data_IF_506666712939
#
_entry.id   IF_506666712939
#
_cell.length_a   1.000
_cell.length_b   1.000
_cell.length_c   1.000
_cell.angle_alpha   90.00
_cell.angle_beta   90.00
_cell.angle_gamma   90.00
#
_symmetry.space_group_name_H-M   'P 1'
#
loop_
_entity.id
_entity.type
_entity.pdbx_description
1 polymer ?
#
# COMPACT_ATOMS: atom_id res chain seq x y z
N UNK A 1 29.81 3.76 -12.97
CA UNK A 1 28.42 3.73 -12.93
C UNK A 1 28.09 2.39 -13.81
N UNK A 2 27.71 1.55 -13.17
CA UNK A 2 27.45 -0.09 -14.25
C UNK A 2 25.86 0.63 -15.29
N UNK A 3 26.30 1.04 -16.12
CA UNK A 3 25.18 0.73 -17.17
C UNK A 3 24.39 -0.69 -16.94
N UNK A 4 23.37 -0.13 -15.61
CA UNK A 4 22.40 -1.54 -16.03
C UNK A 4 20.84 -1.05 -15.52
N UNK A 5 20.36 -1.64 -16.90
CA UNK A 5 19.22 -1.00 -17.58
C UNK A 5 17.88 -0.96 -17.02
N UNK A 6 17.85 0.00 -16.15
CA UNK A 6 16.47 -0.15 -14.95
C UNK A 6 15.73 -0.30 -15.48
N UNK A 7 14.46 -0.64 -14.86
CA UNK A 7 13.18 -0.56 -15.46
C UNK A 7 12.88 0.45 -16.15
N UNK A 8 12.69 0.09 -17.87
CA UNK A 8 12.29 0.95 -18.77
C UNK A 8 11.09 1.77 -18.46
N UNK A 9 10.85 3.10 -17.72
CA UNK A 9 9.76 4.14 -17.47
C UNK A 9 9.50 4.40 -19.32
N UNK A 10 8.68 3.20 -19.69
CA UNK A 10 7.85 3.39 -20.93
C UNK A 10 8.54 4.32 -22.34
N UNK A 11 8.79 3.34 -23.07
CA UNK A 11 8.69 3.55 -24.79
C UNK A 11 7.74 4.58 -25.27
N UNK A 12 6.91 4.62 -24.48
CA UNK A 12 5.40 4.65 -25.13
C UNK A 12 5.16 6.39 -24.70
N UNK A 13 5.01 6.31 -26.64
CA UNK A 13 4.63 7.84 -26.82
C UNK A 13 3.42 8.56 -25.79
N UNK A 14 3.83 9.43 -24.89
CA UNK A 14 2.85 10.34 -24.59
C UNK A 14 3.75 11.85 -25.21
N UNK A 15 2.88 13.01 -25.74
CA UNK A 15 4.13 13.73 -25.83
C UNK A 15 4.25 14.67 -24.79
N UNK A 16 5.50 15.40 -24.59
CA UNK A 16 6.40 15.96 -23.65
C UNK A 16 5.43 16.70 -22.95
N UNK A 17 4.61 17.68 -23.92
CA UNK A 17 3.27 18.40 -23.61
C UNK A 17 2.71 17.95 -22.18
N UNK A 18 1.73 16.83 -23.04
CA UNK A 18 0.81 15.65 -22.16
C UNK A 18 1.27 15.36 -21.02
N UNK A 19 2.74 14.86 -20.75
CA UNK A 19 3.13 14.14 -19.83
C UNK A 19 3.69 15.68 -18.52
N UNK A 20 4.09 17.04 -19.05
CA UNK A 20 3.96 18.06 -18.42
C UNK A 20 2.61 18.40 -17.87
N UNK A 21 1.96 18.04 -18.82
CA UNK A 21 0.35 18.93 -17.89
C UNK A 21 -0.06 17.70 -17.08
N UNK A 22 0.32 16.66 -17.19
CA UNK A 22 -0.75 15.16 -15.94
C UNK A 22 0.36 15.62 -14.94
N UNK A 23 2.12 15.86 -14.92
CA UNK A 23 2.39 15.97 -13.88
C UNK A 23 2.60 17.17 -12.72
N UNK A 24 1.56 17.86 -13.29
CA UNK A 24 1.25 19.12 -12.51
C UNK A 24 0.70 18.70 -11.03
N UNK A 25 1.81 19.60 -10.05
CA UNK A 25 1.40 18.82 -8.39
C UNK A 25 0.82 20.06 -7.80
N UNK A 26 -0.42 19.99 -7.64
CA UNK A 26 -1.41 21.36 -6.68
C UNK A 26 -1.60 20.43 -5.41
N UNK A 27 -1.63 21.25 -4.32
CA UNK A 27 -2.04 20.86 -2.82
C UNK A 27 -3.64 20.86 -2.60
N UNK A 28 -4.60 21.45 -3.37
CA UNK A 28 -5.58 21.38 -3.24
C UNK A 28 -6.32 19.89 -3.01
N UNK A 29 -6.19 19.16 -4.39
CA UNK A 29 -6.83 17.63 -4.37
C UNK A 29 -6.23 16.74 -3.37
N UNK A 30 -4.72 17.02 -2.51
CA UNK A 30 -4.60 16.20 -1.78
C UNK A 30 -4.88 16.65 -0.26
N UNK A 31 -5.28 17.89 -0.41
CA UNK A 31 -5.76 18.27 1.02
C UNK A 31 -7.28 17.95 1.22
N UNK A 32 -8.14 18.38 0.41
CA UNK A 32 -9.41 18.11 0.10
C UNK A 32 -9.75 15.83 0.54
N UNK A 33 -8.80 15.60 0.06
CA UNK A 33 -8.91 13.74 0.16
C UNK A 33 -8.17 13.76 1.07
N UNK A 34 -7.34 14.41 1.62
CA UNK A 34 -6.33 13.81 3.22
C UNK A 34 -7.90 14.39 4.46
N UNK A 35 -8.62 15.51 4.21
CA UNK A 35 -9.70 15.90 4.97
C UNK A 35 -10.70 15.13 4.65
N UNK A 36 -11.45 14.78 4.22
CA UNK A 36 -12.37 13.80 3.72
C UNK A 36 -11.50 12.07 4.10
N UNK A 37 -10.28 11.91 4.05
CA UNK A 37 -10.33 10.60 5.00
C UNK A 37 -10.42 10.41 5.89
N UNK A 38 -9.36 10.94 6.64
CA UNK A 38 -9.25 11.12 7.81
C UNK A 38 -10.70 11.46 8.91
N UNK A 39 -11.35 12.50 7.82
CA UNK A 39 -12.34 12.98 8.69
C UNK A 39 -13.66 11.90 8.89
N UNK A 40 -13.66 10.96 7.74
CA UNK A 40 -14.40 9.73 7.77
C UNK A 40 -13.93 8.37 8.82
N UNK A 41 -12.64 8.64 8.98
CA UNK A 41 -11.52 7.87 9.94
C UNK A 41 -12.17 8.61 11.13
N UNK A 42 -12.26 9.99 11.66
CA UNK A 42 -12.55 10.26 13.20
C UNK A 42 -13.63 10.60 13.71
N UNK A 43 -14.97 10.56 12.45
CA UNK A 43 -15.99 10.08 12.25
C UNK A 43 -16.35 8.73 12.85
N UNK A 44 -15.95 7.99 11.97
CA UNK A 44 -16.63 6.21 12.48
C UNK A 44 -15.81 5.58 13.34
N UNK A 45 -14.66 6.55 13.54
CA UNK A 45 -13.49 5.87 14.74
C UNK A 45 -14.42 6.47 16.68
N UNK A 46 -14.70 7.48 16.58
CA UNK A 46 -15.76 8.39 17.31
C UNK A 46 -17.06 7.92 17.63
N UNK A 47 -17.74 7.10 16.37
CA UNK A 47 -18.77 6.28 16.27
C UNK A 47 -18.87 5.05 16.74
N UNK A 48 -17.64 4.44 16.38
CA UNK A 48 -17.43 2.90 16.99
C UNK A 48 -16.85 2.71 18.23
N UNK A 49 -16.25 4.07 18.89
CA UNK A 49 -16.06 4.65 20.61
C UNK A 49 -17.47 4.51 20.76
N UNK A 50 -18.21 5.85 20.57
CA UNK A 50 -19.51 5.05 21.71
C UNK A 50 -20.77 4.45 21.48
N UNK A 51 -20.47 3.96 20.38
CA UNK A 51 -21.74 2.65 19.96
C UNK A 51 -21.28 1.39 20.54
N UNK A 52 -19.66 1.47 20.39
CA UNK A 52 -18.87 -0.10 21.13
C UNK A 52 -19.99 -1.20 22.38
N UNK A 53 -20.52 -1.00 22.99
CA UNK A 53 -21.47 -1.86 23.60
C UNK A 53 -22.98 -2.00 23.27
N UNK A 54 -23.42 -1.63 21.54
CA UNK A 54 -24.30 -2.15 20.67
C UNK A 54 -23.83 -2.78 19.51
N UNK A 55 -25.16 -3.31 18.78
CA UNK A 55 -25.06 -4.03 17.70
C UNK A 55 -24.19 -3.20 16.47
N UNK A 56 -24.42 -2.18 16.33
CA UNK A 56 -23.93 -1.26 15.77
C UNK A 56 -22.25 -1.17 15.73
N UNK A 57 -21.49 -1.61 16.60
CA UNK A 57 -20.05 -2.25 16.77
C UNK A 57 -19.08 -2.78 15.07
N UNK A 58 -20.41 -4.06 14.70
CA UNK A 58 -19.68 -4.52 14.27
C UNK A 58 -19.99 -4.19 12.70
N UNK A 59 -20.71 -3.46 12.16
CA UNK A 59 -21.00 -2.81 10.78
C UNK A 59 -19.91 -1.28 10.88
N UNK A 60 -19.60 -1.12 11.98
CA UNK A 60 -18.55 0.36 12.56
C UNK A 60 -17.08 -0.64 12.40
N UNK A 61 -16.86 -1.07 12.62
CA UNK A 61 -15.61 -2.30 12.74
C UNK A 61 -15.03 -2.44 11.07
N UNK A 62 -16.24 -2.70 10.26
CA UNK A 62 -15.99 -2.67 9.01
C UNK A 62 -16.05 -1.81 7.95
N UNK A 63 -16.71 -1.06 8.65
CA UNK A 63 -16.82 0.53 7.56
C UNK A 63 -15.28 0.76 8.28
N UNK A 64 -14.72 1.26 9.54
CA UNK A 64 -13.83 1.80 10.17
C UNK A 64 -12.71 1.10 9.65
N UNK A 65 -12.76 -0.06 9.86
CA UNK A 65 -11.23 -1.35 9.29
C UNK A 65 -11.26 -0.73 7.63
N UNK A 66 -12.24 -0.56 6.71
CA UNK A 66 -12.34 -0.23 5.01
C UNK A 66 -11.65 1.19 5.15
N UNK A 67 -12.03 1.94 5.81
CA UNK A 67 -11.42 3.37 5.66
C UNK A 67 -9.98 3.30 6.51
N UNK A 68 -9.07 2.50 7.29
CA UNK A 68 -8.30 2.42 7.79
C UNK A 68 -7.29 2.32 7.03
N UNK A 69 -7.72 0.83 5.70
CA UNK A 69 -6.93 0.13 4.75
C UNK A 69 -6.22 1.04 3.85
N UNK A 70 -7.42 2.00 3.24
CA UNK A 70 -6.86 3.08 2.37
C UNK A 70 -5.93 3.90 2.61
N UNK A 71 -6.17 4.20 4.32
CA UNK A 71 -4.83 5.26 4.36
C UNK A 71 -3.33 4.66 4.05
N UNK A 72 -3.49 3.39 3.71
CA UNK A 72 -1.73 3.07 2.65
C UNK A 72 -2.01 3.47 1.22
N UNK A 73 -3.17 4.22 0.72
CA UNK A 73 -3.12 4.85 -0.43
C UNK A 73 -2.38 6.20 0.32
N UNK A 74 -2.97 6.88 1.07
CA UNK A 74 -2.29 8.05 1.10
C UNK A 74 -0.90 8.28 1.79
N UNK A 75 -0.63 7.25 2.09
CA UNK A 75 0.48 6.89 2.77
C UNK A 75 1.78 6.65 1.11
N UNK A 76 0.94 5.82 0.36
CA UNK A 76 1.63 5.57 -0.73
C UNK A 76 1.95 7.22 -1.91
N UNK A 77 1.06 7.78 -2.28
CA UNK A 77 0.71 8.66 -2.98
C UNK A 77 2.31 9.72 -2.27
N UNK A 78 2.02 9.82 -1.10
CA UNK A 78 2.55 11.13 -0.42
C UNK A 78 4.35 10.61 0.02
N UNK A 79 4.81 9.14 -0.06
CA UNK A 79 5.93 8.29 -0.13
C UNK A 79 6.72 9.07 -1.43
N UNK A 80 6.22 9.20 -2.82
CA UNK A 80 6.45 9.26 -4.15
C UNK A 80 6.42 11.03 -4.09
N UNK A 81 6.08 11.89 -2.82
CA UNK A 81 5.92 13.41 -2.90
C UNK A 81 5.46 14.13 -4.12
N UNK A 82 4.83 13.74 -4.69
CA UNK A 82 3.46 14.22 -5.93
C UNK A 82 2.39 14.25 -5.68
N UNK A 83 1.78 14.04 -3.98
CA UNK A 83 0.81 13.98 -3.59
C UNK A 83 0.63 15.81 -3.67
N UNK A 84 0.78 16.21 -3.05
CA UNK A 84 1.13 17.75 -2.57
C UNK A 84 1.92 18.51 -3.45
N UNK A 85 2.34 19.58 -3.79
CA UNK A 85 3.22 20.67 -4.28
C UNK A 85 3.87 21.25 -3.25
N UNK A 86 3.13 21.51 -1.97
CA UNK A 86 4.70 21.77 -0.90
C UNK A 86 4.83 20.63 -0.05
N UNK A 87 6.51 20.35 -0.19
CA UNK A 87 6.71 19.03 0.50
C UNK A 87 6.89 18.46 1.50
N UNK A 88 6.85 19.54 2.65
CA UNK A 88 6.47 19.64 3.99
C UNK A 88 5.24 18.32 3.88
N UNK A 89 4.04 18.86 3.48
CA UNK A 89 2.63 18.15 3.30
C UNK A 89 2.80 16.67 3.23
N UNK A 90 3.60 16.19 2.26
CA UNK A 90 3.46 14.63 1.94
C UNK A 90 4.57 14.46 3.13
N UNK A 91 5.79 14.92 3.61
CA UNK A 91 5.98 14.22 5.03
C UNK A 91 4.78 14.14 6.37
N UNK A 92 4.53 14.83 6.59
CA UNK A 92 3.13 15.09 7.67
C UNK A 92 2.02 14.28 7.27
N UNK A 93 1.21 14.49 6.47
CA UNK A 93 0.27 13.08 6.22
C UNK A 93 1.05 11.82 5.73
N UNK A 94 1.93 11.49 5.05
CA UNK A 94 2.81 10.73 5.09
C UNK A 94 3.03 9.60 6.44
N UNK A 95 3.38 10.48 7.26
CA UNK A 95 4.34 9.77 8.74
C UNK A 95 3.40 10.02 9.85
N UNK A 96 1.72 10.60 9.50
CA UNK A 96 0.57 10.44 10.57
C UNK A 96 -0.13 8.69 9.69
N UNK A 97 0.20 8.86 8.66
CA UNK A 97 -0.51 7.64 7.69
C UNK A 97 0.40 6.01 7.98
N UNK A 98 1.71 6.57 8.07
CA UNK A 98 2.40 5.48 8.27
C UNK A 98 2.31 5.03 9.80
N UNK A 99 2.17 6.46 10.81
CA UNK A 99 1.93 5.60 12.70
C UNK A 99 0.82 4.74 12.11
N UNK A 100 -0.59 4.83 11.70
CA UNK A 100 -1.82 4.53 11.86
C UNK A 100 -1.49 3.16 10.85
N UNK A 101 -0.95 3.16 9.94
CA UNK A 101 -0.88 1.78 9.58
C UNK A 101 0.74 1.04 9.87
N UNK A 102 1.69 0.83 10.73
CA UNK A 102 2.41 0.46 11.65
C UNK A 102 4.02 0.35 10.27
N UNK A 103 3.85 1.19 9.51
CA UNK A 103 5.21 1.09 8.65
C UNK A 103 5.88 3.05 8.81
N UNK A 104 6.98 3.05 9.29
CA UNK A 104 7.35 4.11 9.07
C UNK A 104 7.61 4.38 7.63
N UNK A 105 7.71 6.24 7.71
CA UNK A 105 7.33 6.53 6.36
C UNK A 105 8.33 6.80 5.36
N UNK A 106 9.66 7.24 5.96
CA UNK A 106 11.02 6.90 5.41
C UNK A 106 11.63 5.35 4.88
N UNK A 107 11.67 4.55 6.05
CA UNK A 107 11.58 3.15 6.00
C UNK A 107 10.42 2.61 4.38
N UNK A 108 9.08 2.77 4.66
CA UNK A 108 8.32 2.52 2.91
C UNK A 108 8.95 3.15 2.55
N UNK A 109 9.07 4.55 2.19
CA UNK A 109 9.50 5.49 1.00
C UNK A 109 11.04 4.28 0.17
N UNK A 110 11.80 3.86 0.85
CA UNK A 110 13.34 3.69 0.54
C UNK A 110 12.97 2.31 0.33
N UNK A 111 12.33 1.40 0.56
CA UNK A 111 11.84 0.00 0.37
C UNK A 111 10.65 0.40 -1.21
N UNK A 112 10.09 0.79 -1.04
CA UNK A 112 8.65 1.18 -2.80
C UNK A 112 9.79 1.87 -3.62
N UNK A 113 10.69 2.95 -3.17
CA UNK A 113 11.23 3.39 -4.41
C UNK A 113 12.06 2.48 -5.28
N UNK A 114 12.50 1.47 -4.53
CA UNK A 114 13.30 0.05 -4.94
C UNK A 114 12.37 -0.89 -5.97
N UNK A 115 11.37 -1.05 -4.99
CA UNK A 115 10.15 -1.37 -5.63
C UNK A 115 10.16 -0.90 -6.58
N UNK A 116 9.64 0.40 -7.17
CA UNK A 116 9.46 1.04 -8.33
C UNK A 116 10.86 0.88 -9.82
N UNK A 117 11.56 0.46 -9.28
CA UNK A 117 13.24 0.47 -9.77
C UNK A 117 13.20 -0.44 -10.50
N UNK A 118 12.75 -1.58 -9.81
CA UNK A 118 12.56 -3.08 -10.06
C UNK A 118 11.50 -3.71 -10.24
N UNK A 119 10.52 -3.13 -10.33
CA UNK A 119 9.09 -3.94 -10.43
C UNK A 119 9.31 -5.51 -10.69
N UNK A 120 8.90 -6.50 -10.58
CA UNK A 120 8.65 -7.58 -11.11
C UNK A 120 10.19 -8.22 -11.46
N UNK A 121 11.37 -7.80 -11.08
CA UNK A 121 12.79 -8.00 -10.83
C UNK A 121 12.88 -9.16 -9.76
N UNK A 122 13.02 -10.62 -10.07
CA UNK A 122 13.02 -11.28 -8.89
C UNK A 122 13.84 -11.27 -8.34
N UNK A 123 15.22 -10.86 -7.89
CA UNK A 123 16.11 -11.04 -7.44
C UNK A 123 16.56 -9.69 -6.98
N UNK A 124 15.85 -8.47 -7.60
CA UNK A 124 16.25 -6.90 -6.78
C UNK A 124 14.49 -6.35 -5.99
N UNK A 125 13.51 -6.28 -6.54
CA UNK A 125 12.08 -6.44 -6.36
C UNK A 125 12.11 -6.47 -4.66
N UNK A 126 11.91 -5.24 -3.64
CA UNK A 126 12.14 -5.62 -2.40
C UNK A 126 10.20 -6.26 -2.27
N UNK A 127 9.64 -6.58 -2.83
CA UNK A 127 8.04 -6.93 -2.97
C UNK A 127 8.21 -8.53 -3.26
N UNK A 128 9.31 -9.03 -3.73
CA UNK A 128 9.29 -10.44 -4.93
C UNK A 128 10.13 -10.90 -3.11
N UNK A 129 11.06 -9.92 -2.27
CA UNK A 129 11.44 -10.62 -1.21
C UNK A 129 10.65 -11.31 -0.29
N UNK A 130 9.59 -11.09 0.28
CA UNK A 130 8.10 -11.77 0.65
C UNK A 130 8.22 -12.53 -0.20
N UNK A 131 7.35 -13.97 0.63
CA UNK A 131 7.13 -14.51 0.37
C UNK A 131 5.27 -14.56 0.26
N UNK A 132 4.47 -14.44 -1.07
CA UNK A 132 3.09 -14.59 -1.04
C UNK A 132 2.27 -16.01 -0.59
N UNK A 133 1.30 -15.84 0.13
CA UNK A 133 0.56 -17.20 0.01
C UNK A 133 0.69 -18.02 -0.57
N UNK A 134 0.66 -19.22 -0.48
CA UNK A 134 0.80 -20.53 -1.44
C UNK A 134 -0.39 -21.61 -1.54
N UNK A 135 -1.39 -20.92 -0.57
CA UNK A 135 -2.26 -21.84 -0.45
C UNK A 135 -3.88 -21.46 0.51
N UNK A 136 -4.50 -21.92 -0.33
CA UNK A 136 -5.94 -21.08 0.40
C UNK A 136 -6.16 -21.19 2.08
N UNK A 137 -5.40 -21.60 2.73
CA UNK A 137 -5.33 -21.79 4.37
C UNK A 137 -4.38 -20.75 4.40
N UNK A 138 -3.45 -20.71 4.21
CA UNK A 138 -1.79 -19.51 4.43
C UNK A 138 -2.73 -18.31 3.38
N UNK A 139 -3.22 -18.25 2.59
CA UNK A 139 -4.20 -16.80 2.37
C UNK A 139 -5.30 -16.41 3.14
N UNK A 140 -6.30 -16.88 3.53
CA UNK A 140 -6.60 -16.87 4.80
C UNK A 140 -6.42 -16.07 5.95
N UNK A 141 -4.93 -16.89 6.27
CA UNK A 141 -4.68 -16.47 7.33
C UNK A 141 -3.48 -15.16 7.25
N UNK A 142 -3.21 -14.46 5.91
CA UNK A 142 -2.75 -13.10 5.55
C UNK A 142 -4.06 -12.39 5.41
N UNK A 143 -5.34 -12.82 5.48
CA UNK A 143 -6.58 -11.65 5.75
C UNK A 143 -7.08 -11.47 6.82
N UNK A 144 -6.18 -12.18 8.33
CA UNK A 144 -6.61 -12.02 9.30
C UNK A 144 -5.66 -11.13 10.15
N UNK A 145 -4.66 -10.19 9.43
CA UNK A 145 -3.81 -9.39 9.80
C UNK A 145 -2.69 -9.69 10.97
N UNK A 146 -2.73 -11.26 11.16
CA UNK A 146 -2.01 -11.31 12.33
C UNK A 146 -0.22 -11.39 11.69
N UNK A 147 -0.28 -11.99 10.39
CA UNK A 147 0.99 -11.85 9.55
C UNK A 147 1.59 -10.61 9.26
N UNK A 148 1.13 -9.44 9.25
CA UNK A 148 0.95 -7.95 9.02
C UNK A 148 1.63 -7.35 10.39
N UNK A 149 0.56 -7.71 11.53
CA UNK A 149 1.08 -7.66 12.60
C UNK A 149 2.46 -7.78 13.07
N UNK A 150 2.64 -9.01 12.96
CA UNK A 150 4.08 -9.62 13.27
C UNK A 150 4.93 -8.89 12.93
N UNK A 151 4.89 -9.09 11.01
CA UNK A 151 6.03 -8.03 11.11
C UNK A 151 6.09 -6.95 10.99
N UNK A 152 5.19 -6.04 10.90
CA UNK A 152 5.37 -4.94 10.68
C UNK A 152 6.03 -4.17 12.56
N UNK A 153 5.60 -4.75 13.64
CA UNK A 153 6.33 -4.64 14.50
C UNK A 153 7.49 -5.59 14.95
N UNK A 154 7.75 -6.34 14.33
CA UNK A 154 9.19 -7.26 13.96
C UNK A 154 10.02 -6.11 13.75
N UNK A 155 9.75 -5.33 12.03
CA UNK A 155 10.36 -4.57 11.42
C UNK A 155 10.71 -3.47 12.01
N UNK A 156 9.85 -2.94 12.75
CA UNK A 156 10.12 -1.25 13.59
C UNK A 156 11.06 -1.83 14.71
N UNK A 157 11.16 -3.08 15.27
CA UNK A 157 11.16 -3.44 16.72
C UNK A 157 12.99 -3.43 16.52
N UNK A 158 13.40 -4.58 14.91
CA UNK A 158 14.54 -4.68 14.55
C UNK A 158 15.33 -3.28 13.96
N UNK A 159 14.13 -2.49 13.27
CA UNK A 159 15.22 -0.81 12.86
C UNK A 159 15.34 -0.10 14.61
N UNK A 160 14.96 -0.25 15.15
CA UNK A 160 14.76 0.58 16.42
C UNK A 160 16.17 -0.09 17.50
N UNK A 161 16.49 -1.39 17.37
CA UNK A 161 17.75 -1.99 17.65
C UNK A 161 18.65 -1.75 17.25
N UNK A 162 18.87 -1.01 15.83
CA UNK A 162 19.96 -0.66 14.89
C UNK A 162 20.26 -1.75 13.77
N UNK A 163 19.33 -2.80 14.05
CA UNK A 163 19.87 -3.82 12.52
C UNK A 163 18.53 -2.81 11.58
N UNK A 164 18.93 -2.31 10.87
CA UNK A 164 19.00 -2.16 9.48
C UNK A 164 19.78 -2.52 8.29
N UNK A 165 19.94 -3.58 8.41
CA UNK A 165 20.27 -5.09 6.91
C UNK A 165 18.93 -4.80 6.25
N UNK A 166 18.64 -5.02 5.02
CA UNK A 166 18.25 -5.20 3.59
C UNK A 166 19.10 -5.02 2.03
N UNK A 167 18.95 -5.88 1.54
CA UNK A 167 19.50 -5.71 0.23
C UNK A 167 19.06 -4.41 -0.48
N UNK A 168 17.71 -3.92 -0.35
CA UNK A 168 17.20 -3.08 -1.03
C UNK A 168 18.01 -1.72 -0.13
N UNK A 169 18.39 -1.73 1.17
CA UNK A 169 18.56 -0.57 2.12
C UNK A 169 20.72 0.42 1.88
N UNK A 170 20.35 1.21 1.20
CA UNK A 170 21.60 1.83 1.12
C UNK A 170 22.16 2.16 3.06
N UNK A 171 23.59 1.65 2.71
CA UNK A 171 24.17 2.17 3.82
C UNK A 171 24.05 3.69 4.95
N UNK A 172 23.85 4.59 3.98
CA UNK A 172 23.41 5.75 3.85
C UNK A 172 22.03 6.15 4.21
N UNK A 173 21.04 5.65 4.25
CA UNK A 173 19.65 5.52 4.59
C UNK A 173 19.64 4.69 6.24
N UNK A 174 20.74 3.78 6.55
CA UNK A 174 20.58 3.21 7.58
C UNK A 174 20.38 4.14 9.19
N UNK A 175 21.35 5.05 9.72
CA UNK A 175 20.82 5.76 10.30
C UNK A 175 19.55 6.65 10.37
N UNK A 176 18.68 7.52 9.44
CA UNK A 176 17.97 8.14 9.53
C UNK A 176 16.79 6.54 9.80
N UNK A 177 16.62 5.64 9.40
CA UNK A 177 15.54 4.82 9.69
C UNK A 177 15.72 4.13 11.01
N UNK A 178 16.97 3.86 11.40
CA UNK A 178 17.34 3.50 13.16
C UNK A 178 16.22 4.97 13.84
N UNK A 179 16.12 6.04 13.74
CA UNK A 179 15.82 6.93 14.67
C UNK A 179 14.21 7.31 14.35
N UNK A 180 13.97 6.74 12.67
CA UNK A 180 12.73 7.06 12.72
C UNK A 180 11.84 6.00 13.10
N UNK A 181 12.32 4.75 13.28
CA UNK A 181 11.47 3.66 13.85
C UNK A 181 11.57 3.65 15.43
N UNK A 182 12.45 4.30 16.45
CA UNK A 182 12.53 4.49 17.77
C UNK A 182 11.37 5.95 17.77
N UNK A 183 11.73 6.98 17.33
CA UNK A 183 10.29 8.10 17.49
C UNK A 183 9.06 7.28 17.20
N UNK A 184 8.87 5.95 16.22
CA UNK A 184 7.15 5.53 15.76
C UNK A 184 7.32 5.22 17.28
N UNK A 185 8.11 4.22 17.81
CA UNK A 185 8.16 3.28 18.68
C UNK A 185 7.79 4.24 20.02
N UNK A 186 8.61 5.06 20.28
CA UNK A 186 7.73 5.73 21.08
C UNK A 186 7.07 6.24 21.53
N UNK A 187 5.69 6.68 19.98
CA UNK A 187 4.99 7.19 20.29
C UNK A 187 3.91 5.54 20.45
N UNK A 188 4.25 4.53 19.83
CA UNK A 188 3.32 3.49 20.44
C UNK A 188 3.37 3.11 21.71
N UNK A 189 4.55 3.30 22.24
CA UNK A 189 4.81 2.93 23.98
C UNK A 189 4.16 3.91 24.76
N UNK A 190 4.00 4.95 24.35
CA UNK A 190 2.93 6.41 24.81
C UNK A 190 1.40 5.98 24.60
N UNK A 191 1.18 5.73 23.47
CA UNK A 191 -0.14 5.29 23.66
C UNK A 191 -0.21 4.09 24.19
N UNK A 192 0.16 3.08 24.52
CA UNK A 192 0.02 2.39 25.01
C UNK A 192 0.06 2.39 26.87
N UNK A 193 1.16 2.85 27.32
CA UNK A 193 1.44 3.83 28.73
C UNK A 193 0.04 4.14 28.92
N UNK A 194 -0.28 5.00 28.15
CA UNK A 194 -1.80 6.62 28.59
C UNK A 194 -3.04 5.42 28.56
N UNK A 195 -3.25 4.33 27.37
CA UNK A 195 -4.42 2.95 27.69
C UNK A 195 -4.48 2.41 28.72
N UNK A 196 -3.44 2.10 29.15
CA UNK A 196 -3.20 1.12 30.67
C UNK A 196 -3.15 2.36 31.72
N UNK A 197 -2.33 3.69 31.41
CA UNK A 197 -2.73 4.46 33.00
C UNK A 197 -4.37 5.15 33.23
N UNK A 198 -5.53 4.76 31.57
CA UNK A 198 -6.92 5.34 31.91
C UNK A 198 -7.66 4.17 32.03
N UNK A 199 -7.23 2.79 31.85
CA UNK A 199 -7.64 1.79 32.01
C UNK A 199 -8.32 1.52 30.97
N UNK A 200 -8.03 2.23 29.88
CA UNK A 200 -9.17 2.66 28.14
C UNK A 200 -8.94 1.32 27.30
N UNK A 201 -9.66 0.51 26.55
CA UNK A 201 -9.33 0.19 25.62
C UNK A 201 -9.92 0.41 24.54
N UNK A 202 -9.83 2.16 24.09
CA UNK A 202 -9.90 2.79 22.99
C UNK A 202 -8.91 2.66 21.86
N UNK A 203 -7.78 2.49 21.97
CA UNK A 203 -6.59 2.20 21.35
C UNK A 203 -6.62 1.07 21.04
N UNK A 204 -7.43 -0.02 21.60
CA UNK A 204 -7.21 -1.57 20.91
C UNK A 204 -8.68 -1.33 19.48
N UNK A 205 -10.29 -0.93 20.58
CA UNK A 205 -10.94 -1.00 19.68
C UNK A 205 -11.18 -0.28 18.72
N UNK A 206 -10.41 1.14 18.54
CA UNK A 206 -10.67 2.46 17.54
C UNK A 206 -9.45 2.00 16.57
N UNK A 207 -8.27 1.61 17.06
CA UNK A 207 -6.92 1.00 15.93
C UNK A 207 -6.75 0.46 15.84
N UNK A 208 -6.27 -0.91 16.84
CA UNK A 208 -5.54 -1.78 16.89
C UNK A 208 -6.30 -2.75 16.08
N UNK A 209 -7.34 -3.10 16.51
CA UNK A 209 -8.69 -3.76 16.10
C UNK A 209 -8.79 -4.24 14.88
N UNK A 210 -9.38 -2.37 14.08
CA UNK A 210 -9.63 -2.15 12.72
C UNK A 210 -8.58 -2.68 11.70
N UNK A 211 -7.42 -2.52 12.41
CA UNK A 211 -6.26 -2.40 11.39
C UNK A 211 -5.77 -3.68 11.36
N UNK A 212 -5.98 -4.65 11.85
CA UNK A 212 -6.10 -6.27 11.52
C UNK A 212 -7.15 -6.39 10.74
N UNK A 213 -8.74 -5.65 10.96
CA UNK A 213 -9.55 -6.17 10.39
C UNK A 213 -9.49 -5.71 8.72
N UNK A 214 -8.85 -4.49 8.49
CA UNK A 214 -8.01 -3.51 7.30
C UNK A 214 -7.62 -4.54 6.15
N UNK A 215 -6.87 -5.82 6.64
CA UNK A 215 -6.23 -6.70 5.79
C UNK A 215 -6.96 -7.61 5.07
N UNK A 216 -8.17 -7.84 5.66
CA UNK A 216 -9.44 -8.63 4.18
C UNK A 216 -9.40 -7.43 3.36
N UNK A 217 -9.78 -6.45 3.31
CA UNK A 217 -9.38 -5.42 1.88
C UNK A 217 -8.03 -5.15 1.43
N UNK A 218 -7.34 -4.44 2.46
CA UNK A 218 -6.07 -4.17 1.60
C UNK A 218 -5.67 -5.40 1.20
N UNK A 219 -5.36 -6.34 1.57
CA UNK A 219 -4.66 -7.74 0.97
C UNK A 219 -5.08 -8.18 -0.37
N UNK A 220 -6.18 -8.57 -0.31
CA UNK A 220 -7.09 -8.86 -1.93
C UNK A 220 -6.36 -7.88 -2.77
N UNK A 221 -6.48 -6.45 -2.75
CA UNK A 221 -6.37 -5.07 -3.21
C UNK A 221 -4.59 -5.39 -3.83
N UNK A 222 -3.69 -5.81 -2.68
CA UNK A 222 -2.43 -5.30 -2.70
C UNK A 222 -2.04 -6.39 -3.82
N UNK A 223 -2.45 -7.44 -3.39
CA UNK A 223 -2.17 -8.98 -4.30
C UNK A 223 -2.26 -8.84 -5.42
N UNK A 224 -3.71 -7.63 -6.32
CA UNK A 224 -3.92 -7.88 -7.30
C UNK A 224 -3.16 -7.05 -8.25
N UNK A 225 -1.98 -5.79 -7.34
CA UNK A 225 -0.92 -5.23 -8.14
C UNK A 225 -0.41 -5.56 -9.08
N UNK A 226 0.40 -6.65 -8.50
CA UNK A 226 1.56 -7.26 -9.78
C UNK A 226 1.68 -8.59 -9.55
N UNK A 227 0.47 -9.56 -8.61
CA UNK A 227 0.48 -11.01 -9.04
C UNK A 227 -0.37 -11.45 -10.16
N UNK A 228 0.38 -12.67 -10.75
CA UNK A 228 -0.20 -12.85 -11.78
C UNK A 228 0.04 -11.95 -13.23
N UNK A 229 0.73 -10.68 -13.10
CA UNK A 229 1.78 -10.06 -14.21
C UNK A 229 2.58 -10.68 -14.85
N UNK A 230 3.15 -10.21 -15.64
CA UNK A 230 4.61 -10.17 -16.94
C UNK A 230 5.84 -10.06 -15.66
N UNK A 231 6.61 -10.82 -15.64
CA UNK A 231 8.41 -10.14 -15.07
C UNK A 231 8.98 -9.51 -16.12
N UNK A 232 8.72 -8.58 -17.26
CA UNK A 232 9.08 -7.77 -17.97
C UNK A 232 9.64 -6.45 -17.13
N UNK A 233 10.38 -5.73 -18.38
CA UNK A 233 10.85 -4.70 -17.42
C UNK A 233 9.61 -3.16 -17.65
N UNK A 234 8.39 -3.94 -18.35
CA UNK A 234 7.55 -2.75 -18.90
C UNK A 234 6.47 -2.46 -17.90
N UNK A 235 6.26 -1.77 -17.18
CA UNK A 235 5.37 -1.33 -16.06
C UNK A 235 4.09 -1.54 -16.77
N UNK A 236 3.65 -1.34 -17.96
CA UNK A 236 1.98 -1.77 -18.79
C UNK A 236 1.81 -3.25 -18.95
N UNK A 237 3.20 -4.17 -19.10
CA UNK A 237 2.84 -5.50 -18.85
C UNK A 237 3.01 -6.27 -17.52
N UNK A 238 3.91 -5.19 -16.29
CA UNK A 238 4.15 -6.50 -15.16
C UNK A 238 3.26 -5.52 -14.27
N UNK A 239 2.32 -4.83 -14.80
CA UNK A 239 1.68 -4.40 -13.50
C UNK A 239 0.38 -4.15 -13.89
N UNK A 240 -0.73 -4.22 -12.90
CA UNK A 240 -2.31 -4.60 -12.92
C UNK A 240 -2.58 -3.32 -12.72
N UNK A 241 -4.16 -2.20 -13.64
CA UNK A 241 -4.94 -1.91 -13.29
C UNK A 241 -5.92 -2.23 -13.25
N UNK A 242 -6.51 -2.20 -11.80
CA UNK A 242 -8.23 -2.87 -11.66
C UNK A 242 -9.48 -1.56 -11.53
N UNK A 243 -10.27 -1.72 -12.46
CA UNK A 243 -11.40 -0.67 -12.43
C UNK A 243 -12.15 -1.31 -11.11
N UNK A 244 -12.84 0.37 -10.86
CA UNK A 244 -13.34 -0.07 -9.60
C UNK A 244 -14.91 0.84 -9.25
N UNK A 245 -15.16 1.16 -8.43
CA UNK A 245 -16.22 1.79 -8.11
C UNK A 245 -15.53 3.49 -8.20
N UNK A 246 -16.26 4.44 -8.08
CA UNK A 246 -15.90 6.03 -8.27
C UNK A 246 -15.62 5.88 -5.94
N UNK A 247 -16.10 4.98 -5.56
CA UNK A 247 -16.14 5.27 -4.40
C UNK A 247 -14.98 4.81 -3.29
N UNK A 248 -14.39 3.52 -4.21
CA UNK A 248 -13.38 2.94 -4.12
C UNK A 248 -12.19 3.57 -4.23
N UNK A 249 -12.44 3.89 -5.36
CA UNK A 249 -11.30 5.00 -5.98
C UNK A 249 -11.21 5.92 -5.08
N UNK A 250 -12.28 6.83 -4.70
CA UNK A 250 -12.21 7.64 -3.36
C UNK A 250 -11.33 7.86 -2.13
N UNK A 251 -11.58 6.50 -2.09
CA UNK A 251 -10.77 5.66 -0.95
C UNK A 251 -9.16 5.43 -1.01
N UNK A 252 -9.03 4.95 -2.09
CA UNK A 252 -7.89 4.37 -2.93
C UNK A 252 -7.33 5.55 -3.21
N UNK A 253 -7.77 6.82 -3.31
CA UNK A 253 -6.55 8.07 -4.12
C UNK A 253 -6.06 7.54 -5.18
N UNK A 254 -7.12 7.18 -5.99
CA UNK A 254 -7.07 6.65 -7.31
C UNK A 254 -5.66 5.71 -7.63
N UNK A 255 -5.10 4.57 -6.88
CA UNK A 255 -4.45 3.84 -7.12
C UNK A 255 -5.04 2.67 -7.65
N UNK A 256 -6.36 2.52 -7.87
CA UNK A 256 -6.39 1.54 -8.74
C UNK A 256 -5.71 1.54 -10.28
N UNK A 257 -5.90 2.83 -10.68
CA UNK A 257 -4.99 3.06 -11.87
C UNK A 257 -3.14 2.77 -11.53
N UNK A 258 -2.81 1.44 -11.23
CA UNK A 258 -1.26 1.15 -10.48
C UNK A 258 -0.62 1.30 -12.02
N UNK A 259 -0.90 0.55 -13.17
CA UNK A 259 -0.01 0.27 -14.32
C UNK A 259 0.48 1.46 -15.09
N UNK A 260 -0.45 2.77 -14.36
CA UNK A 260 -0.13 4.11 -15.10
C UNK A 260 0.82 4.55 -14.57
N UNK A 261 0.17 4.68 -12.76
CA UNK A 261 1.35 4.86 -11.87
C UNK A 261 2.62 4.63 -11.58
N UNK A 262 2.97 3.22 -11.77
CA UNK A 262 4.11 2.75 -12.13
C UNK A 262 5.28 2.85 -13.28
N UNK A 263 4.20 3.00 -14.41
CA UNK A 263 4.72 3.56 -15.89
C UNK A 263 5.15 5.06 -15.75
N UNK A 264 4.26 5.72 -14.98
CA UNK A 264 4.51 7.51 -14.73
C UNK A 264 4.42 7.90 -13.35
N UNK A 265 5.75 7.77 -11.97
CA UNK A 265 5.43 7.42 -11.23
C UNK A 265 5.31 9.27 -10.20
N UNK A 266 5.34 9.83 -11.42
CA UNK A 266 5.69 11.51 -11.46
C UNK A 266 4.29 11.99 -11.36
N UNK A 267 3.62 11.38 -12.21
CA UNK A 267 2.13 11.75 -12.18
C UNK A 267 1.18 11.61 -11.16
N UNK A 268 0.85 12.40 -10.53
CA UNK A 268 -0.12 12.42 -8.91
C UNK A 268 -1.57 11.97 -8.88
N UNK A 269 -1.67 11.30 -8.28
CA UNK A 269 -3.06 10.13 -8.20
C UNK A 269 -4.54 11.18 -8.46
N UNK A 270 -4.26 12.48 -8.83
CA UNK A 270 -5.44 13.06 -8.64
C UNK A 270 -5.50 13.31 -10.67
N UNK A 271 -4.20 12.97 -10.83
CA UNK A 271 -4.25 12.75 -12.78
C UNK A 271 -4.04 11.59 -13.47
N UNK A 272 -4.31 10.66 -12.54
CA UNK A 272 -4.51 9.39 -13.04
C UNK A 272 -5.54 8.94 -14.00
N UNK A 273 -6.89 9.27 -13.70
CA UNK A 273 -7.90 8.93 -13.96
C UNK A 273 -7.62 9.42 -15.76
N UNK A 274 -6.68 10.78 -15.83
CA UNK A 274 -6.59 11.56 -17.35
C UNK A 274 -5.45 10.56 -17.97
N UNK A 275 -4.38 10.29 -16.75
CA UNK A 275 -3.69 9.29 -17.59
C UNK A 275 -4.16 8.34 -18.08
N UNK A 276 -4.89 7.53 -17.73
CA UNK A 276 -5.54 6.26 -18.38
C UNK A 276 -6.11 6.40 -19.32
N UNK A 277 -7.02 7.51 -19.69
CA UNK A 277 -7.89 7.55 -20.61
C UNK A 277 -6.57 7.68 -21.91
N UNK A 278 -5.64 7.99 -21.90
CA UNK A 278 -4.35 7.91 -22.72
C UNK A 278 -3.72 6.58 -22.99
N UNK A 279 -3.49 6.20 -21.53
CA UNK A 279 -2.56 4.70 -21.79
C UNK A 279 -3.06 3.58 -21.75
N UNK A 280 -4.83 3.39 -21.40
CA UNK A 280 -5.44 2.01 -21.44
C UNK A 280 -5.39 1.24 -22.06
N UNK A 281 -5.17 1.42 -23.59
CA UNK A 281 -5.39 0.64 -24.58
C UNK A 281 -3.69 0.46 -24.93
N UNK A 282 -3.12 0.47 -23.77
CA UNK A 282 -1.74 -0.33 -24.03
C UNK A 282 -0.86 -1.48 -22.38
N UNK A 283 -2.25 -0.88 -21.92
CA UNK A 283 -2.31 -2.05 -20.21
C UNK A 283 -2.46 -3.23 -20.63
N UNK A 284 -1.41 -4.23 -20.37
CA UNK A 284 -1.77 -5.59 -20.69
C UNK A 284 -2.82 -5.97 -19.50
N UNK A 285 -2.36 -6.01 -18.34
CA UNK A 285 -2.96 -6.60 -17.36
C UNK A 285 -4.11 -5.15 -16.72
N UNK A 286 -5.44 -5.27 -18.12
CA UNK A 286 -6.61 -4.32 -17.29
C UNK A 286 -7.53 -5.37 -17.00
N UNK A 287 -8.24 -4.98 -15.24
CA UNK A 287 -9.06 -5.97 -14.95
C UNK A 287 -10.38 -5.54 -14.69
N UNK A 288 -11.77 -5.83 -14.55
CA UNK A 288 -13.01 -4.91 -14.53
C UNK A 288 -13.34 -4.76 -13.31
N UNK A 289 -12.52 -4.78 -12.21
CA UNK A 289 -13.17 -5.36 -11.39
C UNK A 289 -12.15 -6.44 -10.01
N UNK A 290 -11.99 -5.92 -8.57
CA UNK A 290 -11.25 -6.42 -7.63
C UNK A 290 -11.81 -7.66 -8.07
N UNK A 291 -12.78 -8.83 -7.93
CA UNK A 291 -13.48 -9.75 -8.01
C UNK A 291 -12.64 -10.36 -8.96
N UNK A 292 -12.76 -9.77 -10.41
CA UNK A 292 -12.03 -10.93 -11.50
C UNK A 292 -10.12 -10.76 -11.35
N UNK A 293 -9.98 -9.98 -10.79
CA UNK A 293 -8.43 -9.39 -10.43
C UNK A 293 -8.00 -10.48 -9.39
N UNK A 294 -8.71 -10.59 -8.52
CA UNK A 294 -8.81 -11.58 -7.47
C UNK A 294 -8.94 -12.82 -7.81
N UNK A 295 -9.69 -12.99 -8.66
CA UNK A 295 -10.24 -14.69 -9.28
C UNK A 295 -8.62 -15.06 -9.90
N UNK A 296 -8.28 -14.22 -10.76
CA UNK A 296 -7.05 -14.66 -11.52
C UNK A 296 -5.54 -14.60 -10.77
N UNK A 297 -5.65 -14.03 -9.79
CA UNK A 297 -4.54 -14.16 -8.21
C UNK A 297 -4.39 -15.32 -7.75
N UNK A 298 -6.01 -15.51 -7.11
CA UNK A 298 -6.22 -17.59 -6.74
C UNK A 298 -5.78 -18.74 -7.38
N UNK A 299 -6.32 -18.01 -9.03
CA UNK A 299 -5.85 -19.23 -10.03
C UNK A 299 -4.28 -19.09 -9.99
N UNK A 300 -3.57 -18.31 -9.81
CA UNK A 300 -2.67 -18.00 -10.33
C UNK A 300 -1.42 -18.62 -8.97
N UNK A 301 -1.65 -18.42 -7.58
CA UNK A 301 -1.70 -18.64 -6.89
C UNK A 301 -1.20 -20.09 -6.00
N UNK A 302 -3.02 -20.48 -6.73
CA UNK A 302 -3.43 -21.81 -6.18
C UNK A 302 -3.88 -22.66 -6.78
N UNK A 303 -3.53 -21.98 -8.37
CA UNK A 303 -3.87 -23.37 -8.99
C UNK A 303 -2.53 -24.42 -9.50
N UNK A 304 -1.44 -23.44 -9.72
CA UNK A 304 -0.12 -24.15 -10.19
C UNK A 304 -0.17 -25.52 -9.55
N UNK A 305 -0.03 -25.71 -8.12
CA UNK A 305 -0.09 -27.00 -7.29
C UNK A 305 -1.10 -27.58 -7.79
N UNK A 306 -2.20 -27.47 -8.20
CA UNK A 306 -3.23 -28.43 -8.40
C UNK A 306 -2.73 -29.72 -9.79
N UNK A 307 -1.95 -28.95 -10.80
CA UNK A 307 -1.16 -29.54 -11.60
C UNK A 307 -0.09 -30.25 -11.28
N UNK A 308 0.25 -30.13 -10.94
CA UNK A 308 1.77 -30.59 -10.01
C UNK A 308 1.84 -31.88 -9.16
N UNK A 309 0.16 -31.74 -8.70
CA UNK A 309 -0.04 -33.06 -7.86
C UNK A 309 -0.68 -34.26 -8.63
N UNK A 310 -1.06 -33.55 -9.95
CA UNK A 310 -2.00 -34.61 -10.37
C UNK A 310 -0.78 -35.72 -11.42
N UNK A 311 0.12 -34.51 -11.74
CA UNK A 311 1.26 -35.38 -12.40
C UNK A 311 2.64 -36.27 -11.80
N UNK A 312 2.12 -36.44 -10.43
CA UNK A 312 3.60 -37.21 -9.20
C UNK A 312 2.18 -38.30 -9.18
N UNK A 313 1.13 -38.55 -9.65
CA UNK A 313 -0.11 -39.73 -9.36
C UNK A 313 0.04 -40.16 -10.60
N UNK A 314 0.39 -40.12 -11.80
CA UNK A 314 0.09 -40.65 -13.11
C UNK A 314 1.36 -41.38 -13.38
#
# INVERSE_FOLDING_TARGET
>A
MRDDPLVRFTAHQLSREDLHDLMGRSNGPALLRAIWHFGVLAITGTLLWKLRSTAWVLPLLLVHGYALAFTFCAFHETAHRTAFRTRWLNVAVGTLAGLLTFWPYRNYRVYHWEHHRFTQDRERDPELYFSKPESLPAYVFVLTGIPNLVRRVGDILRLAIGRADRPWMAPSERRPLIIEARAYLAVYVAVAAASMLAGSSIALLVWIVPWMLDQTFLRPYLLAEHTACSFTRDCLENTRTTLTLPLVRLFAWNMPYHAEHHAYPAVPFHALPRLHERVQGKIENLEPGYVAASVKVARYLFGQKAASLHRAVD
#
